data_IF_671101220635
#
_entry.id   IF_671101220635
#
_cell.length_a   1.000
_cell.length_b   1.000
_cell.length_c   1.000
_cell.angle_alpha   90.00
_cell.angle_beta   90.00
_cell.angle_gamma   90.00
#
_symmetry.space_group_name_H-M   'P 1'
#
loop_
_entity.id
_entity.type
_entity.pdbx_description
1 polymer ?
#
# COMPACT_ATOMS: atom_id res chain seq x y z
N UNK A 1 22.28 -13.16 -17.53
CA UNK A 1 21.10 -12.78 -17.22
C UNK A 1 20.99 -12.18 -15.47
N UNK A 2 20.62 -10.92 -15.39
CA UNK A 2 20.31 -11.02 -14.14
C UNK A 2 19.01 -11.03 -13.68
N UNK A 3 18.62 -11.91 -12.88
CA UNK A 3 17.55 -12.30 -12.20
C UNK A 3 16.46 -11.07 -11.66
N UNK A 4 16.14 -10.48 -12.51
CA UNK A 4 14.87 -9.42 -12.15
C UNK A 4 13.66 -9.40 -11.93
N UNK A 5 14.00 -10.86 -11.13
CA UNK A 5 12.16 -11.44 -10.22
C UNK A 5 11.91 -10.90 -9.01
N UNK A 6 12.69 -9.95 -8.28
CA UNK A 6 11.91 -9.34 -6.92
C UNK A 6 11.38 -8.28 -8.00
N UNK A 7 11.99 -7.45 -8.70
CA UNK A 7 11.42 -6.30 -9.27
C UNK A 7 10.27 -6.49 -10.04
N UNK A 8 10.11 -7.74 -10.91
CA UNK A 8 9.14 -8.10 -11.20
C UNK A 8 7.79 -8.40 -10.45
N UNK A 9 7.94 -9.26 -9.34
CA UNK A 9 7.26 -9.42 -7.73
C UNK A 9 6.90 -8.25 -7.68
N UNK A 10 7.54 -7.03 -7.48
CA UNK A 10 7.23 -6.08 -6.38
C UNK A 10 6.46 -4.74 -7.59
N UNK A 11 6.78 -5.01 -9.16
CA UNK A 11 5.57 -4.38 -9.70
C UNK A 11 4.29 -5.06 -9.49
N UNK A 12 4.06 -6.55 -10.08
CA UNK A 12 2.85 -7.17 -9.97
C UNK A 12 2.36 -6.82 -8.58
N UNK A 13 2.71 -7.36 -7.33
CA UNK A 13 2.37 -6.56 -6.10
C UNK A 13 2.04 -5.40 -6.03
N UNK A 14 2.31 -4.32 -6.55
CA UNK A 14 1.95 -2.54 -6.69
C UNK A 14 0.66 -2.71 -7.43
N UNK A 15 0.83 -3.21 -8.67
CA UNK A 15 -0.28 -3.18 -9.62
C UNK A 15 -1.58 -3.97 -9.58
N UNK A 16 -1.52 -4.94 -8.70
CA UNK A 16 -2.69 -6.07 -7.52
C UNK A 16 -3.22 -5.42 -6.92
N UNK A 17 -2.36 -4.63 -6.22
CA UNK A 17 -3.18 -4.05 -5.09
C UNK A 17 -3.77 -2.73 -5.40
N UNK A 18 -3.52 -2.07 -6.46
CA UNK A 18 -4.09 -0.82 -7.16
C UNK A 18 -5.48 -1.22 -7.86
N UNK A 19 -5.46 -2.66 -8.14
CA UNK A 19 -6.68 -3.48 -9.22
C UNK A 19 -7.21 -4.25 -7.59
N UNK A 20 -7.09 -4.69 -6.69
CA UNK A 20 -7.83 -5.22 -5.61
C UNK A 20 -8.34 -3.65 -4.80
N UNK A 21 -7.70 -2.87 -4.49
CA UNK A 21 -8.61 -1.14 -4.10
C UNK A 21 -9.71 -0.99 -5.18
N UNK A 22 -9.32 -0.80 -6.31
CA UNK A 22 -10.40 -0.65 -7.39
C UNK A 22 -11.38 -1.32 -7.36
N UNK A 23 -11.44 -2.65 -7.53
CA UNK A 23 -12.83 -3.69 -6.96
C UNK A 23 -13.18 -3.69 -5.77
N UNK A 24 -12.53 -3.58 -4.65
CA UNK A 24 -13.27 -3.32 -3.29
C UNK A 24 -14.06 -1.90 -2.77
N UNK A 25 -13.74 -0.86 -3.80
CA UNK A 25 -14.73 0.26 -3.87
C UNK A 25 -16.23 0.15 -4.38
N UNK A 26 -16.62 -0.52 -5.23
CA UNK A 26 -17.92 -1.00 -5.56
C UNK A 26 -18.73 -1.15 -4.32
N UNK A 27 -17.61 -2.04 -3.02
CA UNK A 27 -18.34 -2.44 -1.70
C UNK A 27 -18.42 -1.50 -0.20
N UNK A 28 -17.71 -0.62 -0.49
CA UNK A 28 -17.19 0.33 0.76
C UNK A 28 -18.24 1.71 0.80
N UNK A 29 -18.63 1.61 1.75
CA UNK A 29 -19.62 3.08 1.88
C UNK A 29 -18.82 4.08 1.49
N UNK A 30 -19.90 5.19 1.05
CA UNK A 30 -18.76 6.42 0.47
C UNK A 30 -18.30 7.63 1.60
N UNK A 31 -18.76 7.07 3.24
CA UNK A 31 -17.69 7.66 4.07
C UNK A 31 -17.94 6.43 4.75
N UNK A 32 -16.11 6.37 5.48
CA UNK A 32 -15.94 5.00 6.30
C UNK A 32 -14.91 5.98 7.09
N UNK A 33 -14.32 5.51 8.24
CA UNK A 33 -13.46 5.93 9.22
C UNK A 33 -12.38 5.63 8.74
N UNK A 34 -11.50 7.25 8.53
CA UNK A 34 -9.88 7.08 7.90
C UNK A 34 -8.68 7.51 8.82
N UNK A 35 -9.69 7.67 9.73
CA UNK A 35 -8.03 7.93 11.05
C UNK A 35 -8.99 7.69 12.50
N UNK A 36 -7.69 6.87 13.15
CA UNK A 36 -8.28 6.87 14.56
C UNK A 36 -7.08 7.21 15.49
N UNK A 37 -7.50 7.77 17.11
CA UNK A 37 -6.52 8.43 17.77
C UNK A 37 -5.95 7.09 18.44
N UNK A 38 -5.47 7.39 19.46
CA UNK A 38 -4.57 6.29 20.36
C UNK A 38 -5.17 5.56 21.18
N UNK A 39 -6.22 5.50 21.72
CA UNK A 39 -7.19 4.58 22.13
C UNK A 39 -8.25 3.85 20.79
N UNK A 40 -7.92 4.18 19.71
CA UNK A 40 -8.41 3.65 18.47
C UNK A 40 -9.59 3.89 18.15
N UNK A 41 -10.23 4.87 18.66
CA UNK A 41 -11.74 5.80 18.73
C UNK A 41 -11.52 6.63 17.39
N UNK A 42 -12.55 6.09 16.54
CA UNK A 42 -12.77 7.35 15.32
C UNK A 42 -12.51 8.79 15.68
N UNK A 43 -11.51 9.40 14.86
CA UNK A 43 -11.94 11.03 15.40
C UNK A 43 -11.53 11.64 13.86
N UNK A 44 -11.92 10.59 12.64
CA UNK A 44 -11.70 10.86 11.35
C UNK A 44 -12.99 10.42 9.89
N UNK A 45 -13.93 10.89 9.95
CA UNK A 45 -14.46 9.96 8.98
C UNK A 45 -14.35 11.21 7.61
N UNK A 46 -13.87 10.02 6.88
CA UNK A 46 -13.64 10.70 4.88
C UNK A 46 -14.02 10.20 4.29
N UNK A 47 -13.43 10.28 2.71
CA UNK A 47 -14.24 9.76 1.79
C UNK A 47 -13.53 8.06 1.53
N UNK A 48 -14.17 7.06 0.89
CA UNK A 48 -13.76 5.60 0.82
C UNK A 48 -12.76 5.72 -0.81
N UNK A 49 -12.52 7.01 -1.19
CA UNK A 49 -11.65 7.48 -2.03
C UNK A 49 -10.37 7.95 -1.71
N UNK A 50 -10.34 8.77 -0.91
CA UNK A 50 -8.72 8.46 0.01
C UNK A 50 -7.87 7.40 0.47
N UNK A 51 -8.14 5.87 0.13
CA UNK A 51 -7.82 4.59 0.19
C UNK A 51 -7.12 4.40 -1.11
N UNK A 52 -7.07 5.24 -1.90
CA UNK A 52 -6.58 5.60 -2.98
C UNK A 52 -5.18 5.80 -3.12
N UNK A 53 -4.89 6.59 -1.90
CA UNK A 53 -3.39 7.24 -1.86
C UNK A 53 -2.24 5.89 -1.50
N UNK A 54 -3.01 5.20 -0.33
CA UNK A 54 -2.04 4.25 -0.21
C UNK A 54 -1.38 3.09 -1.86
N UNK A 55 -2.37 2.91 -2.49
CA UNK A 55 -1.71 2.17 -3.58
C UNK A 55 -1.09 2.71 -4.82
N UNK A 56 -1.36 4.48 -4.62
CA UNK A 56 -0.87 4.71 -5.56
C UNK A 56 0.60 5.16 -5.13
N UNK A 57 0.74 5.79 -4.17
CA UNK A 57 2.40 5.50 -2.91
C UNK A 57 3.16 4.65 -2.87
N UNK A 58 2.37 3.28 -3.25
CA UNK A 58 3.15 1.87 -3.57
C UNK A 58 3.77 1.61 -4.60
N UNK A 59 2.83 2.13 -5.77
CA UNK A 59 3.44 2.43 -6.70
C UNK A 59 4.46 3.54 -7.10
N UNK A 60 4.73 4.58 -6.92
CA UNK A 60 5.46 5.34 -6.82
C UNK A 60 6.70 5.18 -5.88
N UNK A 61 6.84 4.59 -4.76
CA UNK A 61 7.96 3.66 -4.51
C UNK A 61 8.57 2.21 -4.92
N UNK A 62 7.61 1.39 -5.64
CA UNK A 62 8.02 0.40 -6.55
C UNK A 62 9.26 0.85 -7.45
N UNK A 63 8.46 2.51 -7.99
CA UNK A 63 9.30 2.77 -9.28
C UNK A 63 10.64 3.43 -8.30
N UNK A 64 10.39 4.25 -7.91
CA UNK A 64 11.55 4.38 -7.19
C UNK A 64 12.68 4.04 -6.39
N UNK A 65 12.39 2.46 -5.82
CA UNK A 65 13.47 1.50 -5.59
C UNK A 65 14.25 0.64 -6.83
N UNK A 66 13.41 0.80 -7.76
CA UNK A 66 13.59 -0.13 -8.84
C UNK A 66 14.84 1.19 -9.87
N UNK A 67 14.38 2.74 -9.88
CA UNK A 67 15.07 3.26 -10.30
C UNK A 67 16.53 3.48 -9.49
N UNK A 68 16.33 3.52 -8.58
CA UNK A 68 17.44 3.36 -7.23
C UNK A 68 18.70 2.57 -8.11
N UNK A 69 17.85 1.11 -7.47
CA UNK A 69 18.68 -0.17 -7.93
C UNK A 69 19.28 -0.12 -8.84
N UNK A 70 19.12 0.05 -10.26
CA UNK A 70 19.42 0.39 -11.52
C UNK A 70 20.89 1.28 -11.43
N UNK A 71 20.50 2.89 -11.14
CA UNK A 71 21.51 3.85 -11.02
C UNK A 71 22.45 2.82 -10.54
N UNK A 72 22.72 1.83 -9.35
CA UNK A 72 24.04 1.08 -8.86
C UNK A 72 24.20 0.47 -9.80
N UNK A 73 23.58 -0.40 -10.38
CA UNK A 73 23.64 -1.45 -11.49
C UNK A 73 24.57 -0.40 -12.84
N UNK A 74 23.59 0.60 -13.05
CA UNK A 74 24.58 1.38 -14.44
C UNK A 74 25.96 1.60 -13.92
N UNK A 75 26.02 2.43 -12.32
CA UNK A 75 27.68 2.67 -12.19
C UNK A 75 28.78 2.01 -12.09
N UNK A 76 27.71 0.24 -11.85
CA UNK A 76 28.60 -0.78 -11.20
C UNK A 76 29.63 -1.41 -13.09
N UNK A 77 28.35 -1.23 -13.77
CA UNK A 77 29.14 -0.99 -15.93
C UNK A 77 30.15 -0.64 -15.72
N UNK A 78 30.32 0.66 -15.35
CA UNK A 78 31.38 1.73 -15.75
C UNK A 78 32.56 1.76 -14.88
N UNK A 79 32.60 1.18 -13.93
CA UNK A 79 33.61 1.32 -12.92
C UNK A 79 34.60 0.18 -13.16
N UNK A 80 36.40 -0.07 -13.48
CA UNK A 80 37.40 -1.04 -13.47
C UNK A 80 37.57 -1.42 -12.75
N UNK A 81 37.28 -0.91 -11.72
CA UNK A 81 37.70 -1.86 -9.99
C UNK A 81 36.63 -3.10 -9.94
N UNK A 82 37.16 -4.27 -9.52
CA UNK A 82 36.14 -5.20 -9.18
C UNK A 82 35.93 -5.41 -7.71
N UNK A 83 36.88 -4.78 -7.06
CA UNK A 83 36.14 -4.66 -5.76
C UNK A 83 34.81 -3.52 -5.87
N UNK A 84 35.20 -2.16 -6.05
CA UNK A 84 33.67 -1.58 -6.24
C UNK A 84 33.08 -2.03 -6.99
N UNK A 85 32.90 -2.76 -8.74
CA UNK A 85 31.89 -3.59 -8.61
C UNK A 85 30.97 -4.43 -8.05
N UNK A 86 31.32 -5.41 -7.32
CA UNK A 86 31.06 -6.27 -6.27
C UNK A 86 30.16 -5.39 -5.38
N UNK A 87 30.91 -4.24 -4.89
CA UNK A 87 29.78 -3.68 -3.68
C UNK A 87 29.16 -2.83 -4.19
N UNK A 88 28.99 -2.44 -5.42
CA UNK A 88 27.95 -2.02 -6.33
C UNK A 88 26.84 -2.84 -6.95
N UNK A 89 27.07 -3.68 -7.04
CA UNK A 89 26.11 -5.03 -7.17
C UNK A 89 25.45 -5.42 -5.85
N UNK A 90 26.41 -5.73 -5.29
CA UNK A 90 25.53 -6.23 -3.57
C UNK A 90 24.78 -4.83 -3.49
N UNK A 91 24.79 -3.58 -3.26
CA UNK A 91 24.16 -2.63 -3.17
C UNK A 91 22.82 -2.57 -3.82
N UNK A 92 22.81 -2.92 -5.18
CA UNK A 92 21.39 -3.13 -5.87
C UNK A 92 20.51 -4.05 -5.47
N UNK A 93 21.39 -5.49 -4.94
CA UNK A 93 20.02 -6.67 -4.33
C UNK A 93 20.02 -5.64 -3.19
N UNK A 94 20.72 -5.32 -2.62
CA UNK A 94 19.68 -4.77 -1.13
C UNK A 94 18.76 -3.90 -1.13
N UNK A 95 19.19 -3.10 -2.17
CA UNK A 95 17.99 -2.03 -2.35
C UNK A 95 16.37 -3.01 -2.78
N UNK A 96 16.84 -3.84 -3.93
CA UNK A 96 15.92 -4.45 -4.64
C UNK A 96 14.89 -5.29 -3.33
N UNK A 97 15.55 -5.73 -2.34
CA UNK A 97 14.72 -6.17 -1.13
C UNK A 97 14.63 -5.49 -0.44
N UNK A 98 15.13 -4.31 0.24
CA UNK A 98 14.61 -3.01 0.28
C UNK A 98 13.09 -2.93 -0.14
N UNK A 99 12.92 -2.42 -1.36
CA UNK A 99 12.09 -2.45 -1.80
C UNK A 99 10.82 -3.33 -1.96
N UNK A 100 10.70 -4.56 -2.09
CA UNK A 100 9.93 -5.45 -1.55
C UNK A 100 9.62 -5.78 -0.28
N UNK A 101 10.58 -6.05 1.02
CA UNK A 101 9.65 -5.21 2.16
C UNK A 101 8.91 -4.34 2.32
N UNK A 102 8.66 -2.98 1.40
CA UNK A 102 8.43 -1.98 2.07
C UNK A 102 7.23 -2.26 1.18
N UNK A 103 7.33 -2.97 -0.03
CA UNK A 103 5.71 -2.67 -0.33
C UNK A 103 4.89 -3.98 0.04
N UNK A 104 5.53 -5.01 0.85
CA UNK A 104 4.50 -5.95 1.84
C UNK A 104 4.52 -5.47 2.64
N UNK A 105 4.98 -4.33 3.28
CA UNK A 105 4.57 -3.70 4.65
C UNK A 105 3.52 -2.48 4.27
N UNK A 106 3.94 -1.86 3.60
CA UNK A 106 2.44 -1.02 3.20
C UNK A 106 0.86 -1.53 2.43
N UNK A 107 1.22 -2.75 1.76
CA UNK A 107 -0.45 -3.66 1.37
C UNK A 107 -0.43 -3.98 2.71
N UNK A 108 0.21 -4.53 3.57
CA UNK A 108 0.25 -5.28 5.33
C UNK A 108 -0.77 -3.72 5.89
N UNK A 109 -0.53 -2.77 6.32
CA UNK A 109 -0.73 -1.48 6.53
C UNK A 109 -2.31 -1.18 5.98
N UNK A 110 -2.60 -1.05 4.61
CA UNK A 110 -3.80 -0.84 4.03
C UNK A 110 -4.20 -1.71 4.02
N UNK A 111 -4.18 -3.21 4.03
CA UNK A 111 -5.26 -3.79 4.44
C UNK A 111 -5.55 -3.84 6.01
N UNK A 112 -5.33 -3.60 6.87
CA UNK A 112 -5.03 -3.60 8.57
C UNK A 112 -6.17 -2.20 8.52
N UNK A 113 -5.96 -1.25 7.87
CA UNK A 113 -6.50 0.30 7.85
C UNK A 113 -8.00 0.07 7.50
N UNK A 114 -8.51 -1.03 6.07
CA UNK A 114 -9.48 -1.26 5.33
C UNK A 114 -10.17 -2.40 6.32
N UNK A 115 -9.27 -3.13 7.51
CA UNK A 115 -9.96 -3.90 8.10
C UNK A 115 -10.25 -3.40 9.47
N UNK A 116 -10.02 -2.70 9.84
CA UNK A 116 -10.79 -1.82 10.70
C UNK A 116 -11.91 -0.84 10.20
N UNK A 117 -11.64 -0.62 9.32
CA UNK A 117 -12.84 0.81 8.89
C UNK A 117 -13.91 -0.09 8.58
N UNK A 118 -14.09 -1.43 7.96
CA UNK A 118 -15.31 -1.93 7.78
C UNK A 118 -15.84 -2.33 8.59
N UNK A 119 -15.18 -2.92 9.95
CA UNK A 119 -15.56 -3.70 11.31
C UNK A 119 -16.20 -2.46 11.62
N UNK A 120 -15.55 -1.20 11.91
CA UNK A 120 -16.09 -0.04 12.68
C UNK A 120 -17.38 0.50 11.72
N UNK A 121 -17.75 0.31 10.54
CA UNK A 121 -19.07 0.60 9.49
C UNK A 121 -19.96 -0.62 9.94
N UNK A 122 -19.66 -2.00 9.68
CA UNK A 122 -20.66 -2.96 10.26
C UNK A 122 -20.74 -2.86 11.70
N UNK A 123 -20.54 -2.67 12.38
CA UNK A 123 -20.33 -2.33 14.26
C UNK A 123 -21.53 -1.14 14.51
N UNK A 124 -21.17 0.10 13.98
CA UNK A 124 -22.85 1.19 13.59
C UNK A 124 -23.83 1.02 13.36
N UNK A 125 -23.48 0.47 12.11
CA UNK A 125 -25.15 -0.58 11.19
C UNK A 125 -25.70 -1.55 12.43
N UNK A 126 -25.04 -2.16 12.97
CA UNK A 126 -25.71 -3.09 13.79
C UNK A 126 -26.16 -2.20 15.19
N UNK A 127 -25.73 -0.81 15.89
CA UNK A 127 -26.38 0.02 16.45
C UNK A 127 -27.64 0.53 16.21
N UNK A 128 -27.16 0.62 15.07
CA UNK A 128 -28.23 1.55 14.35
C UNK A 128 -29.67 0.74 14.10
N UNK A 129 -29.43 -0.64 13.96
CA UNK A 129 -30.65 -1.18 13.22
C UNK A 129 -31.33 -1.74 14.82
N UNK A 130 -30.71 -2.10 15.68
CA UNK A 130 -30.97 -2.59 17.25
C UNK A 130 -31.72 -1.46 17.59
N UNK A 131 -31.32 -0.28 17.35
CA UNK A 131 -31.92 1.02 18.18
C UNK A 131 -33.08 1.40 17.34
N UNK A 132 -33.45 0.97 16.24
CA UNK A 132 -35.18 1.32 15.54
C UNK A 132 -34.69 2.62 14.56
N UNK A 133 -33.02 3.21 14.27
CA UNK A 133 -33.04 4.39 14.19
C UNK A 133 -32.76 4.12 12.70
N UNK A 134 -32.81 3.28 11.92
CA UNK A 134 -32.53 3.28 10.25
C UNK A 134 -33.74 4.22 9.61
N UNK A 135 -34.68 4.35 10.08
CA UNK A 135 -35.48 5.05 9.06
C UNK A 135 -35.41 6.63 8.83
N UNK A 136 -34.27 6.98 9.14
CA UNK A 136 -33.34 8.14 9.40
C UNK A 136 -32.69 8.72 8.82
N UNK A 137 -31.77 7.83 8.49
CA UNK A 137 -30.48 7.73 7.19
C UNK A 137 -30.03 7.19 6.18
N UNK A 138 -31.32 7.55 5.55
CA UNK A 138 -31.38 7.41 4.09
C UNK A 138 -30.90 8.76 3.61
N UNK A 139 -29.75 8.70 2.92
CA UNK A 139 -29.17 10.36 2.40
C UNK A 139 -27.66 10.56 3.01
N UNK A 140 -26.88 10.11 3.12
CA UNK A 140 -25.14 11.13 2.77
C UNK A 140 -24.39 10.04 1.94
#
# INVERSE_FOLDING_TARGET
>A
MKNNVIRKIMCVLAVVNLVVMAVLMSFLPEKMPMHYDLNGVVDRWGSKYENFIFPIIIIVMAIFWIAFSMYFERKATRSTEDKEIKSLEANAKVLDIVGLCQTIFFIFMEAFGLYKAINCWNFSNACLYISGSYSNYDIF
#
